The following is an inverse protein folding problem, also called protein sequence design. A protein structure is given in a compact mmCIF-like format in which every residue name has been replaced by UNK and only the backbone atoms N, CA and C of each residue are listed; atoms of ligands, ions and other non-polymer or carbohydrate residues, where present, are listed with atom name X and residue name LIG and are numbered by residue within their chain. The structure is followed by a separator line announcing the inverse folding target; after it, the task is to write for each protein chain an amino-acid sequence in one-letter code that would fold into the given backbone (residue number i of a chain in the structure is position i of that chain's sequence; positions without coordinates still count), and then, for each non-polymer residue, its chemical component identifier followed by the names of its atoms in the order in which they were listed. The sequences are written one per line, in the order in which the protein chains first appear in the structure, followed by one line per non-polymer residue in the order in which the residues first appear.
data_IF_640832454061
#
_entry.id   IF_640832454061
#
_cell.length_a   1.000
_cell.length_b   1.000
_cell.length_c   1.000
_cell.angle_alpha   90.00
_cell.angle_beta   90.00
_cell.angle_gamma   90.00
#
_symmetry.space_group_name_H-M   'P 1'
#
loop_
_entity.id
_entity.type
_entity.pdbx_description
1 polymer ?
#
# COMPACT_ATOMS: atom_id res chain seq x y z
N UNK A 1 20.26 -32.31 -10.49
CA UNK A 1 19.38 -32.50 -9.64
C UNK A 1 19.87 -32.91 -8.15
N UNK A 2 19.54 -31.61 -7.16
CA UNK A 2 20.35 -31.62 -6.19
C UNK A 2 20.35 -32.71 -5.55
N UNK A 3 21.31 -33.15 -5.08
CA UNK A 3 22.17 -34.28 -4.58
C UNK A 3 21.40 -34.73 -3.26
N UNK A 4 20.92 -34.02 -2.62
CA UNK A 4 20.45 -34.74 -1.34
C UNK A 4 18.91 -34.63 -1.93
N UNK A 5 18.30 -34.98 -2.78
CA UNK A 5 16.77 -35.05 -3.24
C UNK A 5 16.95 -36.68 -3.76
N UNK A 6 18.13 -36.94 -4.97
CA UNK A 6 18.78 -38.24 -5.27
C UNK A 6 19.40 -39.34 -4.22
N UNK A 7 19.83 -38.63 -2.87
CA UNK A 7 20.55 -39.43 -1.93
C UNK A 7 19.41 -40.01 -1.35
N UNK A 8 18.75 -39.31 -0.96
CA UNK A 8 17.74 -39.28 0.08
C UNK A 8 16.34 -40.21 -0.12
N UNK A 9 16.25 -40.12 -2.20
CA UNK A 9 15.11 -41.01 -2.89
C UNK A 9 13.86 -40.49 -2.62
N UNK A 10 13.89 -38.94 -2.73
CA UNK A 10 12.80 -38.14 -2.21
C UNK A 10 11.42 -37.96 -3.23
N UNK A 11 10.41 -38.12 -2.97
CA UNK A 11 9.30 -37.66 -3.76
C UNK A 11 7.89 -37.01 -2.53
N UNK A 12 7.55 -36.46 -3.48
CA UNK A 12 6.12 -35.95 -2.95
C UNK A 12 5.31 -36.71 -1.55
N UNK A 13 5.48 -37.95 -1.72
CA UNK A 13 4.55 -38.99 -0.37
C UNK A 13 5.69 -39.13 0.38
N UNK A 14 7.03 -39.03 0.24
CA UNK A 14 7.93 -39.61 1.06
C UNK A 14 8.73 -38.29 2.01
N UNK A 15 8.55 -37.17 1.55
CA UNK A 15 9.07 -35.71 2.07
C UNK A 15 8.43 -35.22 3.24
N UNK A 16 7.08 -35.56 3.36
CA UNK A 16 6.77 -34.87 4.12
C UNK A 16 6.71 -36.01 5.93
N UNK A 17 7.11 -37.19 5.82
CA UNK A 17 7.09 -38.20 6.14
C UNK A 17 8.95 -38.08 6.68
N UNK A 18 9.54 -37.72 5.46
CA UNK A 18 11.17 -37.30 6.48
C UNK A 18 11.32 -36.46 6.92
N UNK A 19 10.78 -35.11 6.42
CA UNK A 19 10.59 -33.61 7.88
C UNK A 19 10.33 -34.05 8.76
N UNK A 20 8.80 -34.63 8.90
CA UNK A 20 8.72 -34.94 10.44
C UNK A 20 9.57 -35.96 11.50
N UNK A 21 10.56 -37.21 10.90
CA UNK A 21 11.47 -38.13 11.77
C UNK A 21 12.58 -37.46 12.07
N UNK A 22 13.27 -35.92 10.92
CA UNK A 22 14.60 -35.62 10.70
C UNK A 22 14.03 -34.32 10.64
N UNK A 23 14.81 -33.04 11.85
CA UNK A 23 14.80 -32.16 12.40
C UNK A 23 16.41 -31.97 11.43
N UNK A 24 16.47 -31.74 10.43
CA UNK A 24 18.10 -31.85 9.81
C UNK A 24 17.97 -30.19 9.02
N UNK A 25 19.18 -29.79 10.04
CA UNK A 25 19.80 -28.24 9.21
C UNK A 25 19.87 -28.28 7.99
N UNK A 26 20.03 -29.74 7.59
CA UNK A 26 19.85 -29.72 5.78
C UNK A 26 18.31 -29.48 5.10
N UNK A 27 17.09 -29.59 5.87
CA UNK A 27 16.45 -29.38 5.09
C UNK A 27 15.96 -27.85 4.86
N UNK A 28 16.44 -27.38 6.08
CA UNK A 28 16.71 -25.47 6.30
C UNK A 28 17.66 -25.06 5.28
N UNK A 29 18.39 -25.79 4.81
CA UNK A 29 19.33 -25.23 4.36
C UNK A 29 19.16 -25.89 2.41
N UNK A 30 18.04 -26.74 2.03
CA UNK A 30 17.39 -26.63 1.03
C UNK A 30 16.43 -25.33 0.40
N UNK A 31 16.04 -25.15 1.52
CA UNK A 31 14.53 -24.53 1.59
C UNK A 31 15.52 -22.82 1.32
N UNK A 32 16.22 -22.53 2.16
CA UNK A 32 17.01 -21.30 2.03
C UNK A 32 17.80 -21.42 0.52
N UNK A 33 17.86 -22.24 -0.67
CA UNK A 33 18.60 -22.06 -1.26
C UNK A 33 20.28 -22.37 -1.21
N UNK A 34 20.29 -22.52 0.06
CA UNK A 34 21.96 -22.82 0.92
C UNK A 34 22.63 -24.51 0.31
N UNK A 35 23.65 -24.02 -0.35
CA UNK A 35 24.63 -24.93 -0.57
C UNK A 35 24.94 -26.14 0.87
N UNK A 36 25.13 -27.56 0.96
CA UNK A 36 25.69 -28.41 1.44
C UNK A 36 27.26 -28.21 1.72
N UNK A 37 27.76 -27.33 2.72
CA UNK A 37 29.48 -27.18 2.44
C UNK A 37 29.80 -25.21 2.43
N UNK A 38 28.62 -24.71 1.72
CA UNK A 38 29.07 -23.67 2.42
C UNK A 38 27.84 -22.37 2.11
N UNK A 39 27.27 -22.41 3.12
CA UNK A 39 25.87 -21.52 3.77
C UNK A 39 25.78 -20.09 3.27
N UNK A 40 26.41 -19.51 2.17
CA UNK A 40 26.46 -18.06 2.16
C UNK A 40 27.06 -17.96 0.65
N UNK A 41 26.90 -19.15 -0.55
CA UNK A 41 26.84 -18.70 -1.49
C UNK A 41 25.72 -17.97 -2.20
N UNK A 42 24.30 -18.45 -2.00
CA UNK A 42 23.20 -18.01 -2.69
C UNK A 42 23.25 -16.65 -2.32
N UNK A 43 23.11 -16.83 -1.04
CA UNK A 43 22.87 -15.38 -0.02
C UNK A 43 23.69 -14.16 -0.65
N UNK A 44 25.05 -14.30 -0.67
CA UNK A 44 25.93 -13.41 -1.43
C UNK A 44 26.08 -13.17 -2.55
N UNK A 45 25.26 -13.76 -3.74
CA UNK A 45 25.04 -14.02 -4.96
C UNK A 45 23.94 -12.91 -4.88
N UNK A 46 22.74 -13.07 -4.20
CA UNK A 46 21.67 -12.81 -4.17
C UNK A 46 21.81 -10.95 -3.57
N UNK A 47 22.60 -10.85 -2.51
CA UNK A 47 23.08 -9.64 -2.64
C UNK A 47 23.87 -8.84 -3.01
N UNK A 48 24.83 -9.51 -4.05
CA UNK A 48 25.88 -8.63 -5.44
C UNK A 48 24.39 -8.05 -6.06
N UNK A 49 23.51 -9.59 -6.59
CA UNK A 49 22.38 -8.83 -7.34
C UNK A 49 21.46 -7.86 -6.89
N UNK A 50 21.25 -7.82 -5.58
CA UNK A 50 20.69 -6.77 -5.33
C UNK A 50 21.39 -5.12 -5.41
N UNK A 51 22.85 -5.68 -4.77
CA UNK A 51 23.70 -4.47 -5.27
C UNK A 51 23.74 -4.24 -6.55
N UNK A 52 23.86 -4.68 -7.44
CA UNK A 52 23.84 -4.33 -9.06
C UNK A 52 22.43 -4.01 -9.04
N UNK A 53 21.13 -4.07 -8.92
CA UNK A 53 20.14 -3.74 -9.17
C UNK A 53 19.98 -1.90 -8.48
N UNK A 54 20.28 -2.26 -7.49
CA UNK A 54 20.37 -0.97 -6.86
C UNK A 54 21.27 0.45 -7.50
N UNK A 55 22.39 -0.30 -7.60
CA UNK A 55 23.89 0.76 -8.50
C UNK A 55 23.43 1.00 -9.86
N UNK A 56 22.81 0.07 -10.61
CA UNK A 56 22.44 0.06 -12.28
C UNK A 56 21.16 0.90 -12.76
N UNK A 57 20.44 0.44 -11.90
CA UNK A 57 18.97 0.27 -12.07
C UNK A 57 18.39 1.10 -11.44
N UNK A 58 18.16 1.76 -9.70
CA UNK A 58 17.42 2.18 -9.08
C UNK A 58 18.27 3.19 -8.70
N UNK A 59 19.38 3.53 -8.66
CA UNK A 59 20.56 4.61 -8.88
C UNK A 59 20.42 5.65 -10.71
N UNK A 60 20.09 4.74 -11.81
CA UNK A 60 19.63 5.71 -12.87
C UNK A 60 18.82 6.71 -12.73
N UNK A 61 19.43 8.13 -13.64
CA UNK A 61 19.01 9.30 -13.41
C UNK A 61 17.55 9.15 -13.67
N UNK A 62 16.94 8.51 -14.66
CA UNK A 62 15.38 8.63 -14.93
C UNK A 62 14.83 7.50 -13.80
N UNK A 63 14.79 6.93 -13.20
CA UNK A 63 14.73 6.18 -11.98
C UNK A 63 14.78 7.29 -10.61
N UNK A 64 15.73 8.06 -10.57
CA UNK A 64 15.72 8.98 -9.61
C UNK A 64 14.89 10.45 -10.07
N UNK A 65 14.52 10.72 -10.98
CA UNK A 65 13.78 11.92 -11.40
C UNK A 65 12.34 11.25 -11.40
N UNK A 66 12.10 10.33 -11.38
CA UNK A 66 10.97 9.80 -11.69
C UNK A 66 10.19 9.59 -10.18
N UNK A 67 10.72 9.23 -9.27
CA UNK A 67 11.00 8.61 -7.86
C UNK A 67 10.36 10.12 -7.39
N UNK A 68 11.42 10.99 -7.62
CA UNK A 68 10.78 11.90 -7.01
C UNK A 68 10.20 12.86 -7.31
N UNK A 69 9.54 12.48 -8.66
CA UNK A 69 8.54 13.92 -9.23
C UNK A 69 7.35 12.96 -8.89
N UNK A 70 7.21 12.06 -8.63
CA UNK A 70 6.07 10.87 -7.84
C UNK A 70 6.06 11.28 -6.67
N UNK A 71 6.54 11.00 -5.69
CA UNK A 71 7.05 11.91 -4.35
C UNK A 71 6.13 13.25 -4.35
N UNK A 72 6.81 14.52 -5.19
CA UNK A 72 6.23 15.61 -5.43
C UNK A 72 4.73 15.21 -5.78
N UNK A 73 4.11 14.82 -6.27
CA UNK A 73 2.58 14.81 -6.70
C UNK A 73 1.67 14.05 -5.80
N UNK A 74 2.23 13.27 -5.36
CA UNK A 74 1.69 12.89 -3.46
C UNK A 74 1.50 13.88 -2.63
N UNK A 75 2.83 13.94 -2.31
CA UNK A 75 2.70 15.72 -1.18
C UNK A 75 1.80 16.66 -1.66
N UNK A 76 1.97 17.02 -3.01
CA UNK A 76 0.80 18.05 -3.76
C UNK A 76 -0.73 17.75 -3.51
N UNK A 77 -0.99 16.48 -3.68
CA UNK A 77 -2.64 15.85 -3.58
C UNK A 77 -2.90 16.05 -1.96
N UNK A 78 -2.03 15.48 -1.17
CA UNK A 78 -2.33 15.69 0.08
C UNK A 78 -2.85 17.12 0.67
N UNK A 79 -1.70 17.41 0.69
CA UNK A 79 -1.82 19.47 1.23
C UNK A 79 -3.00 19.71 0.19
N UNK A 80 -3.31 19.72 -1.15
CA UNK A 80 -4.52 20.16 -1.78
C UNK A 80 -5.98 19.71 -0.72
N UNK A 81 -5.68 18.18 -0.46
CA UNK A 81 -7.19 17.84 0.11
C UNK A 81 -7.04 17.99 1.16
N UNK A 82 -6.28 17.91 2.10
CA UNK A 82 -5.94 18.38 3.80
C UNK A 82 -6.59 19.88 4.03
N UNK A 83 -5.79 20.71 3.00
CA UNK A 83 -6.39 22.24 3.09
C UNK A 83 -7.77 22.27 2.37
N UNK A 84 -8.60 21.70 1.63
CA UNK A 84 -9.60 21.15 1.28
C UNK A 84 -10.17 19.93 1.21
N UNK A 85 -10.49 19.53 2.37
CA UNK A 85 -11.01 18.14 2.09
C UNK A 85 -12.44 18.30 1.66
N UNK A 86 -13.13 19.43 0.86
CA UNK A 86 -14.68 19.30 0.47
C UNK A 86 -13.94 19.06 -1.06
N UNK A 87 -12.65 18.80 -1.46
CA UNK A 87 -12.13 18.24 -3.15
C UNK A 87 -12.56 16.24 -2.57
N UNK A 88 -12.57 16.04 -1.52
CA UNK A 88 -12.51 14.69 -1.65
C UNK A 88 -14.00 13.85 -2.32
N UNK A 89 -13.10 12.83 -3.02
CA UNK A 89 -14.27 12.31 -3.68
C UNK A 89 -15.43 11.48 -2.69
N UNK A 90 -16.79 11.28 -3.30
CA UNK A 90 -18.16 10.76 -2.48
C UNK A 90 -17.86 9.78 -1.58
N UNK A 91 -17.12 8.76 -1.96
CA UNK A 91 -17.17 7.87 -1.17
C UNK A 91 -16.18 7.81 0.10
N UNK A 92 -15.05 9.13 -0.26
CA UNK A 92 -14.19 9.07 1.12
C UNK A 92 -15.24 10.02 1.75
N UNK A 93 -15.91 11.06 1.40
CA UNK A 93 -17.21 11.83 2.41
C UNK A 93 -17.96 10.48 3.43
N UNK A 94 -18.37 9.60 2.48
CA UNK A 94 -18.79 8.31 3.13
C UNK A 94 -18.12 7.77 4.60
N UNK A 95 -17.21 7.50 3.77
CA UNK A 95 -15.97 6.71 4.99
C UNK A 95 -15.72 7.10 5.97
N UNK A 96 -15.46 8.85 5.75
CA UNK A 96 -15.40 9.71 6.71
C UNK A 96 -16.62 9.89 7.84
N UNK A 97 -17.55 10.04 7.23
CA UNK A 97 -18.83 9.80 7.80
C UNK A 97 -19.40 8.33 9.12
N UNK A 98 -18.91 7.85 8.69
CA UNK A 98 -19.17 6.09 9.00
C UNK A 98 -18.16 6.24 10.15
N UNK A 99 -16.93 6.24 9.57
CA UNK A 99 -15.54 6.11 10.88
C UNK A 99 -15.39 7.53 12.03
N UNK A 100 -16.15 8.25 11.74
CA UNK A 100 -16.24 9.18 12.64
C UNK A 100 -17.88 9.08 13.52
N UNK A 101 -18.60 8.14 12.94
CA UNK A 101 -19.66 8.46 13.84
C UNK A 101 -21.08 9.41 13.43
N UNK A 102 -20.63 10.12 13.11
CA UNK A 102 -21.05 11.47 12.99
C UNK A 102 -22.58 11.28 12.01
N UNK A 103 -22.70 10.45 11.39
CA UNK A 103 -23.96 9.68 10.48
C UNK A 103 -23.53 8.08 11.05
N UNK A 104 -24.74 7.55 10.83
CA UNK A 104 -24.79 6.05 11.01
C UNK A 104 -25.33 5.74 9.37
N UNK A 105 -24.90 4.48 8.73
CA UNK A 105 -25.46 4.08 7.50
C UNK A 105 -26.70 4.32 6.80
N UNK A 106 -27.49 4.34 7.76
CA UNK A 106 -29.58 4.44 6.91
C UNK A 106 -29.03 6.01 7.02
N UNK A 107 -28.67 6.82 7.71
CA UNK A 107 -29.00 7.78 7.75
C UNK A 107 -27.87 8.47 6.35
N UNK A 108 -27.39 8.38 5.94
CA UNK A 108 -26.36 8.69 4.53
C UNK A 108 -27.13 8.13 3.96
N UNK A 109 -27.61 6.62 3.62
CA UNK A 109 -28.54 6.31 2.21
C UNK A 109 -29.93 7.41 2.20
N UNK A 110 -30.57 7.83 3.51
CA UNK A 110 -31.99 8.18 3.65
C UNK A 110 -31.60 9.56 2.86
N UNK A 111 -30.59 10.01 3.39
CA UNK A 111 -30.50 11.55 2.93
C UNK A 111 -29.53 11.88 1.26
N UNK A 112 -29.29 10.33 1.14
CA UNK A 112 -28.90 10.03 -0.77
C UNK A 112 -29.98 10.19 -1.39
N UNK A 113 -31.17 9.32 -1.15
CA UNK A 113 -32.25 8.89 -1.21
C UNK A 113 -33.22 9.97 -1.24
N UNK A 114 -33.25 11.08 -0.85
CA UNK A 114 -34.15 11.87 -0.64
C UNK A 114 -34.11 13.36 -1.26
N UNK A 115 -32.55 13.74 -1.13
CA UNK A 115 -32.03 14.93 -1.35
C UNK A 115 -31.20 14.59 -2.19
N UNK A 116 -30.23 13.46 -2.71
CA UNK A 116 -29.23 13.41 -3.30
C UNK A 116 -27.73 13.83 -2.43
N UNK A 117 -26.61 13.48 -3.31
CA UNK A 117 -25.24 13.35 -2.99
C UNK A 117 -25.00 14.60 -2.34
N UNK A 118 -25.57 15.90 -3.52
CA UNK A 118 -25.08 17.15 -2.83
C UNK A 118 -25.52 17.41 -1.56
N UNK A 119 -26.42 16.80 -1.08
CA UNK A 119 -26.89 17.36 0.70
C UNK A 119 -25.74 17.13 1.29
N UNK A 120 -25.76 15.94 0.98
CA UNK A 120 -24.38 15.58 1.88
C UNK A 120 -22.88 15.56 1.78
N UNK A 121 -22.68 16.59 0.74
CA UNK A 121 -21.17 17.19 0.22
C UNK A 121 -21.87 18.58 1.02
N UNK A 122 -22.41 19.40 1.01
CA UNK A 122 -22.82 20.18 2.14
C UNK A 122 -22.91 20.17 2.85
N UNK A 123 -23.35 19.38 3.62
CA UNK A 123 -22.85 19.18 5.20
C UNK A 123 -21.63 19.30 5.77
N UNK A 124 -21.04 18.19 4.89
CA UNK A 124 -19.18 17.82 4.85
C UNK A 124 -18.22 19.25 4.95
N UNK A 125 -18.79 20.00 4.08
CA UNK A 125 -18.94 21.54 3.93
C UNK A 125 -18.75 22.66 5.17
N UNK A 126 -19.81 22.79 5.43
CA UNK A 126 -20.20 23.40 6.97
C UNK A 126 -19.30 22.51 7.64
N UNK A 127 -19.70 20.73 8.03
CA UNK A 127 -18.32 20.75 9.25
C UNK A 127 -16.65 20.92 8.85
N UNK A 128 -16.55 21.24 7.98
CA UNK A 128 -15.24 21.37 7.96
C UNK A 128 -15.04 22.86 8.30
N UNK A 129 -16.11 23.54 7.36
CA UNK A 129 -15.49 25.32 7.67
C UNK A 129 -15.56 25.70 8.77
N UNK A 130 -16.53 24.85 10.27
CA UNK A 130 -16.89 25.79 11.57
C UNK A 130 -15.62 25.11 11.86
N UNK A 131 -14.87 24.27 11.68
CA UNK A 131 -13.53 23.46 12.58
C UNK A 131 -14.54 22.95 13.32
N UNK A 132 -15.28 22.62 13.29
CA UNK A 132 -16.11 21.40 14.57
C UNK A 132 -15.69 19.89 14.15
N UNK A 133 -14.24 19.99 13.45
CA UNK A 133 -13.67 18.10 13.48
C UNK A 133 -12.69 18.42 15.09
N UNK A 134 -12.90 17.23 15.46
CA UNK A 134 -12.10 17.17 16.74
C UNK A 134 -10.82 16.76 16.69
N UNK A 135 -9.87 16.22 17.02
CA UNK A 135 -8.27 15.42 16.79
C UNK A 135 -8.62 14.28 16.33
N UNK A 136 -9.52 13.74 16.58
CA UNK A 136 -9.78 11.96 16.12
C UNK A 136 -10.12 12.33 14.70
N UNK A 137 -11.09 12.94 14.46
CA UNK A 137 -11.83 13.56 12.76
C UNK A 137 -10.45 14.04 12.13
N UNK A 138 -9.80 15.02 12.66
CA UNK A 138 -8.66 15.18 12.25
C UNK A 138 -7.49 13.84 11.42
N UNK A 139 -7.31 13.18 12.82
CA UNK A 139 -6.54 11.86 12.19
C UNK A 139 -7.42 10.92 11.19
N UNK A 140 -8.64 10.69 11.32
CA UNK A 140 -9.86 10.38 10.57
C UNK A 140 -9.68 10.40 8.86
N UNK A 141 -9.80 11.83 9.01
CA UNK A 141 -9.61 12.64 7.79
C UNK A 141 -8.37 12.39 6.87
N UNK A 142 -7.18 12.46 7.98
CA UNK A 142 -5.47 12.23 7.20
C UNK A 142 -5.39 10.68 6.73
N UNK A 143 -6.05 9.52 7.34
CA UNK A 143 -5.99 8.19 7.25
C UNK A 143 -7.04 8.12 5.86
N UNK A 144 -8.24 8.46 5.76
CA UNK A 144 -9.03 8.72 4.72
C UNK A 144 -8.28 9.16 3.35
N UNK A 145 -7.60 10.34 3.44
CA UNK A 145 -7.11 11.28 2.32
C UNK A 145 -6.04 10.03 1.95
N UNK A 146 -5.06 9.05 2.81
CA UNK A 146 -4.15 8.59 2.32
C UNK A 146 -4.46 7.48 1.65
N UNK A 147 -5.51 6.30 2.32
CA UNK A 147 -6.25 5.56 1.64
C UNK A 147 -6.70 5.87 -0.16
N UNK A 148 -7.49 6.57 0.14
CA UNK A 148 -7.59 7.28 -1.02
C UNK A 148 -6.35 7.75 -2.11
N UNK A 149 -5.40 8.16 -1.93
CA UNK A 149 -4.02 8.15 -2.77
C UNK A 149 -3.76 6.86 -2.96
N UNK A 150 -3.36 6.27 -1.80
CA UNK A 150 -2.78 4.33 -1.79
C UNK A 150 -3.56 3.91 -3.05
N UNK A 151 -4.80 3.86 -3.00
CA UNK A 151 -5.73 3.51 -4.21
C UNK A 151 -5.67 3.90 -5.95
N UNK A 152 -4.78 5.22 -5.73
CA UNK A 152 -4.85 5.61 -7.25
C UNK A 152 -3.46 4.85 -8.04
N UNK A 153 -4.02 4.96 -9.13
CA UNK A 153 -2.23 4.37 -9.87
C UNK A 153 -1.76 5.73 -10.26
N UNK A 154 -0.77 5.74 -10.67
CA UNK A 154 0.17 6.38 -11.65
C UNK A 154 -0.22 7.51 -12.25
N UNK A 155 -0.64 6.92 -13.31
CA UNK A 155 -1.72 7.43 -14.38
C UNK A 155 -2.88 8.53 -14.13
N UNK A 156 -3.53 8.20 -12.83
CA UNK A 156 -4.48 8.61 -12.10
C UNK A 156 -4.13 9.65 -11.28
N UNK A 157 -3.32 9.80 -10.67
CA UNK A 157 -2.46 10.87 -9.80
C UNK A 157 -1.68 11.75 -10.69
N UNK A 158 -1.45 11.26 -11.73
CA UNK A 158 -0.93 12.46 -12.41
C UNK A 158 -2.05 13.16 -13.39
N UNK A 159 -3.07 12.57 -13.35
CA UNK A 159 -4.24 13.46 -13.99
C UNK A 159 -4.49 14.44 -12.43
N UNK A 160 -4.75 13.88 -12.05
CA UNK A 160 -5.51 15.08 -10.50
C UNK A 160 -4.72 15.70 -10.17
N UNK A 161 -3.67 15.70 -10.05
CA UNK A 161 -2.38 16.64 -9.85
C UNK A 161 -2.95 18.14 -10.96
N UNK A 162 -2.33 17.44 -12.35
CA UNK A 162 -2.68 18.08 -13.30
C UNK A 162 -4.49 19.24 -13.32
N UNK A 163 -5.33 18.58 -12.90
CA UNK A 163 -6.23 19.26 -12.37
C UNK A 163 -6.67 20.04 -11.37
N UNK A 164 -5.49 19.56 -10.41
CA UNK A 164 -5.74 20.83 -8.95
C UNK A 164 -4.76 21.92 -9.61
N UNK A 165 -4.05 22.10 -9.98
CA UNK A 165 -2.78 23.16 -10.30
C UNK A 165 -2.33 23.37 -11.76
N UNK A 166 -3.05 22.73 -12.87
CA UNK A 166 -2.87 23.46 -14.50
C UNK A 166 -4.37 24.07 -15.14
#
# INVERSE_FOLDING_TARGET
MNKFIVDNNLNEKKFSYFLLNNPQPDVERIISYDYVGDETLFKNAMKEFENSISTRVLSSYDIQKSDARGQYIIRKIFAALYKTPSQLPDHCIIELYLNTKKLESNDIQEIIRNNGIGELRSRFYNLVKGDKLNIEDKFTLMRTICNQIAGMTDSYSAKIYNSLYN
#
